data_IF_687220177136
#
_entry.id   IF_687220177136
#
_cell.length_a   1.000
_cell.length_b   1.000
_cell.length_c   1.000
_cell.angle_alpha   90.00
_cell.angle_beta   90.00
_cell.angle_gamma   90.00
#
_symmetry.space_group_name_H-M   'P 1'
#
loop_
_entity.id
_entity.type
_entity.pdbx_description
1 polymer ?
#
# COMPACT_ATOMS: atom_id res chain seq x y z
N UNK A 1 18.88 -6.96 -3.52
CA UNK A 1 18.74 -5.81 -2.16
C UNK A 1 17.86 -5.66 -2.90
N UNK A 2 16.88 -5.10 -1.06
CA UNK A 2 15.72 -4.69 -1.07
C UNK A 2 16.26 -3.28 -0.02
N UNK A 3 15.08 -2.06 -0.61
CA UNK A 3 15.17 -1.03 0.45
C UNK A 3 13.83 -0.66 1.22
N UNK A 4 13.90 -1.12 1.89
CA UNK A 4 12.18 -0.27 2.86
C UNK A 4 12.51 0.99 3.05
N UNK A 5 12.07 1.49 2.37
CA UNK A 5 12.05 3.34 2.91
C UNK A 5 11.12 3.51 3.70
N UNK A 6 11.16 3.95 4.81
CA UNK A 6 10.49 4.10 5.76
C UNK A 6 9.61 5.18 5.69
N UNK A 7 10.51 6.39 4.81
CA UNK A 7 10.19 7.68 4.75
C UNK A 7 9.35 8.35 4.80
N UNK A 8 8.15 7.44 4.20
CA UNK A 8 6.43 8.17 3.97
C UNK A 8 6.10 7.67 4.54
N UNK A 9 6.40 6.58 5.77
CA UNK A 9 5.16 5.99 6.69
C UNK A 9 5.34 7.13 7.88
N UNK A 10 4.10 7.01 8.43
CA UNK A 10 3.60 8.23 9.34
C UNK A 10 5.40 7.98 11.15
N UNK A 11 5.28 8.39 11.53
CA UNK A 11 6.48 8.83 12.34
C UNK A 11 6.12 8.09 13.57
N UNK A 12 5.17 9.03 14.76
CA UNK A 12 5.05 8.45 15.58
C UNK A 12 3.75 9.34 16.41
N UNK A 13 2.66 9.16 16.74
CA UNK A 13 1.61 9.90 17.47
C UNK A 13 1.95 11.84 17.29
N UNK A 14 2.94 12.11 17.88
CA UNK A 14 2.88 13.38 17.90
C UNK A 14 3.30 14.35 16.63
N UNK A 15 4.12 13.85 16.07
CA UNK A 15 4.71 14.13 14.93
C UNK A 15 4.30 13.70 14.01
N UNK A 16 3.12 12.95 13.19
CA UNK A 16 3.23 11.52 12.28
C UNK A 16 4.03 12.00 11.00
N UNK A 17 3.99 12.87 10.86
CA UNK A 17 4.66 13.21 9.20
C UNK A 17 6.26 14.27 9.53
N UNK A 18 7.72 13.89 8.74
CA UNK A 18 8.24 14.63 8.89
C UNK A 18 9.40 14.73 7.49
N UNK A 19 9.68 15.48 7.59
CA UNK A 19 10.15 15.70 6.30
C UNK A 19 11.61 17.14 6.40
N UNK A 20 12.38 16.72 5.74
CA UNK A 20 13.44 18.26 5.98
C UNK A 20 12.75 19.19 5.45
N UNK A 21 13.04 20.52 6.27
CA UNK A 21 12.58 21.70 5.83
C UNK A 21 12.66 22.13 4.22
N UNK A 22 13.71 22.04 3.62
CA UNK A 22 14.27 22.31 2.24
C UNK A 22 13.06 21.61 1.48
N UNK A 23 13.08 20.63 1.54
CA UNK A 23 12.33 19.43 0.95
C UNK A 23 10.48 20.10 0.56
N UNK A 24 9.80 20.64 2.00
CA UNK A 24 8.96 21.11 2.40
C UNK A 24 8.85 22.08 1.61
N UNK A 25 9.85 23.17 1.41
CA UNK A 25 9.80 24.60 0.84
C UNK A 25 9.55 24.38 -0.94
N UNK A 26 10.23 23.50 -1.24
CA UNK A 26 9.36 22.98 -2.70
C UNK A 26 8.02 23.18 -3.55
N UNK A 27 7.32 22.64 -2.19
CA UNK A 27 6.02 22.91 -2.51
C UNK A 27 4.81 23.90 -1.96
N UNK A 28 5.10 25.38 -2.51
CA UNK A 28 4.45 25.99 -1.92
C UNK A 28 2.93 26.79 -1.79
N UNK A 29 2.27 25.81 -3.52
CA UNK A 29 1.56 25.75 -3.87
C UNK A 29 0.58 24.68 -3.29
N UNK A 30 0.70 24.11 -2.65
CA UNK A 30 0.04 23.21 -1.61
C UNK A 30 -0.11 23.52 -0.58
N UNK A 31 -1.58 23.92 -0.27
CA UNK A 31 -2.13 25.16 0.52
C UNK A 31 -2.29 23.73 1.94
N UNK A 32 -2.39 23.11 2.10
CA UNK A 32 -2.73 22.08 3.39
C UNK A 32 -1.38 21.58 3.72
N UNK A 33 -0.73 22.65 5.12
CA UNK A 33 0.55 22.21 5.77
C UNK A 33 0.67 20.40 5.55
N UNK A 34 0.02 19.82 5.96
CA UNK A 34 -0.28 18.10 6.73
C UNK A 34 0.39 17.58 4.89
N UNK A 35 -0.37 17.96 3.71
CA UNK A 35 -0.07 17.26 2.46
C UNK A 35 1.16 18.62 1.94
N UNK A 36 1.21 19.50 2.29
CA UNK A 36 2.83 19.89 1.83
C UNK A 36 3.98 19.03 2.54
N UNK A 37 4.34 19.24 3.77
CA UNK A 37 5.03 17.98 4.37
C UNK A 37 5.12 16.66 4.15
N UNK A 38 3.89 16.20 3.87
CA UNK A 38 3.75 14.73 2.89
C UNK A 38 4.44 14.64 1.60
N UNK A 39 4.24 15.46 0.65
CA UNK A 39 5.09 15.90 -0.72
C UNK A 39 6.58 16.10 -0.23
N UNK A 40 7.07 16.94 0.78
CA UNK A 40 8.53 16.90 1.39
C UNK A 40 8.86 15.51 1.61
N UNK A 41 7.89 14.46 1.83
CA UNK A 41 8.34 13.23 2.41
C UNK A 41 8.74 12.59 1.40
N UNK A 42 8.14 12.83 0.26
CA UNK A 42 7.90 12.01 -0.78
C UNK A 42 9.04 12.56 -2.07
N UNK A 43 9.32 13.94 -2.10
CA UNK A 43 10.46 14.53 -2.75
C UNK A 43 11.56 13.81 -1.98
N UNK A 44 11.76 13.67 -0.51
CA UNK A 44 12.93 12.63 -0.08
C UNK A 44 12.87 11.57 -0.44
N UNK A 45 11.99 10.29 -0.76
CA UNK A 45 12.18 9.41 -1.13
C UNK A 45 12.53 9.07 -2.63
N UNK A 46 12.24 10.28 -3.57
CA UNK A 46 12.78 10.34 -4.72
C UNK A 46 14.06 10.88 -5.27
N UNK A 47 14.64 11.25 -4.14
CA UNK A 47 16.29 11.62 -3.77
C UNK A 47 16.69 10.33 -3.44
N UNK A 48 16.49 10.13 -2.91
CA UNK A 48 16.82 8.13 -2.07
C UNK A 48 17.19 7.30 -2.92
N UNK A 49 15.73 7.47 -4.22
CA UNK A 49 16.04 6.40 -5.01
C UNK A 49 16.84 6.54 -6.12
N UNK A 50 16.94 8.32 -6.65
CA UNK A 50 18.41 9.06 -7.80
C UNK A 50 19.60 8.55 -6.98
N UNK A 51 19.45 8.62 -5.82
CA UNK A 51 21.27 8.47 -5.37
C UNK A 51 21.60 6.81 -5.31
N UNK A 52 20.64 5.91 -5.06
CA UNK A 52 20.86 4.14 -5.30
C UNK A 52 20.95 3.93 -6.91
N UNK A 53 20.06 5.05 -7.94
CA UNK A 53 20.58 4.54 -9.36
C UNK A 53 21.55 5.13 -9.62
N UNK A 54 22.17 5.91 -9.58
CA UNK A 54 23.40 6.51 -9.16
C UNK A 54 24.66 6.14 -8.18
N UNK A 55 24.47 5.37 -7.54
CA UNK A 55 25.33 4.00 -7.13
C UNK A 55 25.74 2.89 -7.62
N UNK A 56 24.41 2.70 -8.79
CA UNK A 56 24.83 1.48 -9.66
C UNK A 56 25.22 1.93 -10.85
N UNK A 57 24.99 2.80 -11.17
CA UNK A 57 25.27 3.63 -12.48
C UNK A 57 26.67 3.99 -12.34
N UNK A 58 27.70 4.45 -11.45
CA UNK A 58 28.87 4.57 -11.00
C UNK A 58 29.99 3.65 -10.80
N UNK A 59 29.00 2.52 -10.47
CA UNK A 59 29.81 1.17 -9.96
C UNK A 59 29.74 0.22 -11.67
N UNK A 60 28.75 0.27 -12.20
CA UNK A 60 28.73 -0.21 -13.95
C UNK A 60 27.52 -1.37 -13.55
N UNK A 61 27.11 -1.44 -12.59
CA UNK A 61 25.83 -2.44 -12.62
C UNK A 61 24.42 -1.91 -13.03
N UNK A 62 24.10 -1.11 -13.66
CA UNK A 62 23.00 -0.51 -14.01
C UNK A 62 22.30 -0.92 -15.62
N UNK A 63 23.68 -1.32 -16.27
CA UNK A 63 23.01 -2.15 -17.67
C UNK A 63 22.60 -3.91 -17.27
N UNK A 64 22.87 -4.25 -16.00
CA UNK A 64 22.19 -5.98 -15.84
C UNK A 64 21.31 -5.46 -14.88
N UNK A 65 20.51 -4.66 -14.30
CA UNK A 65 19.63 -4.44 -12.74
C UNK A 65 17.94 -4.50 -13.41
N UNK A 66 17.29 -4.91 -12.15
CA UNK A 66 16.02 -4.72 -12.46
C UNK A 66 15.15 -3.97 -11.54
N UNK A 67 14.96 -2.21 -11.39
CA UNK A 67 14.71 -1.95 -9.97
C UNK A 67 13.21 -1.85 -10.49
N UNK A 68 12.61 -2.43 -8.88
CA UNK A 68 11.46 -2.61 -8.88
C UNK A 68 10.50 -1.21 -7.57
N UNK A 69 10.14 -0.48 -8.04
CA UNK A 69 9.57 0.65 -7.07
C UNK A 69 8.16 0.33 -7.02
N UNK A 70 7.23 0.03 -5.47
CA UNK A 70 6.17 -0.15 -5.19
C UNK A 70 5.85 0.06 -3.93
N UNK A 71 4.45 0.40 -3.27
CA UNK A 71 4.24 0.73 -2.39
C UNK A 71 3.45 -0.85 -1.54
N UNK A 72 3.73 -0.86 -0.48
CA UNK A 72 3.01 -1.93 0.58
C UNK A 72 1.66 -2.09 0.82
N UNK A 73 0.98 -0.88 0.83
CA UNK A 73 -0.57 -0.51 0.87
C UNK A 73 -0.74 0.38 0.32
N UNK A 74 -2.05 1.17 0.45
CA UNK A 74 -2.98 2.00 0.08
C UNK A 74 -2.69 3.13 1.34
N UNK A 75 -2.44 4.68 0.81
CA UNK A 75 -2.51 5.46 1.61
C UNK A 75 -3.35 5.77 2.98
N UNK A 76 -2.82 5.59 4.43
CA UNK A 76 -3.93 5.86 5.68
C UNK A 76 -4.63 7.07 5.56
N UNK A 77 -5.69 7.79 4.79
CA UNK A 77 -5.67 8.99 4.64
C UNK A 77 -6.33 9.61 5.77
N UNK A 78 -6.94 8.99 6.82
CA UNK A 78 -7.62 9.04 8.57
C UNK A 78 -7.79 8.36 9.03
N UNK A 79 -7.93 8.49 10.13
CA UNK A 79 -7.97 7.23 11.41
C UNK A 79 -6.05 7.01 12.07
N UNK A 80 -6.29 5.91 12.59
CA UNK A 80 -5.12 5.87 13.15
C UNK A 80 -3.83 6.00 12.43
N UNK A 81 -2.46 6.67 12.57
CA UNK A 81 -1.57 6.68 11.51
C UNK A 81 -1.68 7.28 10.30
N UNK A 82 -2.92 8.15 10.57
CA UNK A 82 -3.29 9.08 8.90
C UNK A 82 -2.06 9.70 8.51
N UNK A 83 -1.80 9.47 7.72
CA UNK A 83 -0.68 10.63 6.58
C UNK A 83 -1.87 11.51 5.74
N UNK A 84 -1.01 12.15 5.32
CA UNK A 84 -1.66 13.42 3.85
C UNK A 84 -1.56 12.14 2.59
N UNK A 85 -1.41 11.19 2.01
CA UNK A 85 -1.54 10.66 1.24
C UNK A 85 -2.45 10.67 0.73
N UNK A 86 -2.83 10.17 -0.78
CA UNK A 86 -4.14 10.09 -1.71
C UNK A 86 -4.05 8.60 -2.40
N UNK A 87 -5.21 8.38 -2.28
CA UNK A 87 -5.66 6.79 -3.32
C UNK A 87 -6.55 7.04 -3.69
N UNK A 88 -6.92 8.57 -4.34
CA UNK A 88 -7.73 9.14 -5.36
C UNK A 88 -7.27 7.99 -6.60
N UNK A 89 -8.16 7.84 -7.50
CA UNK A 89 -9.76 7.92 -7.46
C UNK A 89 -10.40 6.79 -7.02
N UNK A 90 -9.26 5.32 -5.84
CA UNK A 90 -10.20 4.51 -5.59
C UNK A 90 -11.02 4.62 -4.31
N UNK A 91 -11.94 3.50 -4.14
CA UNK A 91 -12.26 3.69 -2.97
C UNK A 91 -11.87 2.90 -1.65
N UNK A 92 -12.24 3.19 -0.24
CA UNK A 92 -10.85 3.27 0.67
C UNK A 92 -9.64 3.48 0.85
N UNK A 93 -8.54 3.06 1.97
CA UNK A 93 -7.46 3.43 2.25
C UNK A 93 -6.69 2.20 3.00
N UNK A 94 -5.61 2.05 3.56
CA UNK A 94 -5.21 1.17 3.99
C UNK A 94 -6.28 0.37 5.07
N UNK A 95 -5.84 -0.66 5.64
CA UNK A 95 -6.62 -1.73 6.68
C UNK A 95 -8.73 -1.96 5.91
N UNK A 96 -8.31 -1.70 4.86
CA UNK A 96 -9.58 -1.73 3.96
C UNK A 96 -9.85 -2.88 2.62
N UNK A 97 -10.51 -3.37 2.76
CA UNK A 97 -10.97 -4.32 1.29
C UNK A 97 -10.50 -3.81 0.06
N UNK A 98 -11.15 -2.53 -0.54
CA UNK A 98 -11.18 -1.28 -1.35
C UNK A 98 -9.99 -1.22 -1.92
N UNK A 99 -10.03 -0.73 -3.63
CA UNK A 99 -9.13 -0.75 -4.36
C UNK A 99 -8.01 0.35 -3.47
N UNK A 100 -8.29 1.34 -3.22
CA UNK A 100 -8.03 2.16 -2.28
C UNK A 100 -6.61 1.53 -1.29
N UNK A 101 -6.68 0.70 -0.55
CA UNK A 101 -6.48 -0.08 0.16
C UNK A 101 -5.22 -0.99 -0.21
N UNK A 102 -5.40 -1.89 -1.39
CA UNK A 102 -4.77 -2.73 -1.75
C UNK A 102 -4.42 -2.77 -2.97
N UNK A 103 -4.40 -1.56 -3.94
CA UNK A 103 -3.93 -1.19 -5.21
C UNK A 103 -2.75 -0.34 -4.88
N UNK A 104 -1.64 -0.32 -5.34
CA UNK A 104 -0.63 0.46 -5.32
C UNK A 104 -0.06 0.75 -6.44
N UNK A 105 0.57 2.15 -6.24
CA UNK A 105 1.62 2.75 -7.58
C UNK A 105 2.64 1.42 -7.10
N UNK A 106 2.92 1.33 -8.20
CA UNK A 106 4.52 0.21 -9.10
C UNK A 106 4.94 0.78 -10.26
N UNK A 107 6.13 0.84 -10.22
CA UNK A 107 6.98 0.95 -11.65
C UNK A 107 8.23 -0.15 -11.65
N UNK A 108 8.51 -0.76 -12.75
CA UNK A 108 9.55 -1.54 -13.37
C UNK A 108 10.66 -1.15 -14.22
N UNK A 109 12.05 -0.66 -13.61
CA UNK A 109 12.53 -0.58 -14.47
C UNK A 109 13.97 -1.39 -14.86
N UNK A 110 14.15 -1.28 -16.26
CA UNK A 110 15.32 -2.54 -16.65
C UNK A 110 15.80 -2.27 -17.94
N UNK A 111 17.38 -2.39 -18.15
CA UNK A 111 17.68 -1.90 -19.24
C UNK A 111 17.31 -3.60 -20.09
N UNK A 112 17.41 -4.60 -19.51
CA UNK A 112 16.89 -5.97 -19.78
C UNK A 112 15.13 -5.99 -20.74
N UNK A 113 14.71 -5.04 -20.39
CA UNK A 113 13.42 -5.35 -21.30
C UNK A 113 13.46 -5.15 -22.41
N UNK A 114 12.18 -5.86 -23.42
CA UNK A 114 12.71 -5.45 -24.99
C UNK A 114 12.09 -4.21 -25.25
N UNK A 115 10.85 -3.49 -24.53
CA UNK A 115 10.37 -2.65 -24.92
C UNK A 115 10.21 -2.16 -23.59
N UNK A 116 10.35 -0.34 -23.60
CA UNK A 116 10.48 0.57 -22.25
C UNK A 116 9.73 1.59 -22.57
N UNK A 117 9.18 2.18 -21.41
CA UNK A 117 8.35 3.47 -21.50
C UNK A 117 6.79 3.02 -22.07
N UNK A 118 6.00 1.63 -21.66
CA UNK A 118 5.17 1.35 -21.73
C UNK A 118 4.18 1.07 -20.54
N UNK A 119 2.77 1.68 -20.82
CA UNK A 119 2.11 1.19 -19.21
C UNK A 119 1.72 -0.09 -19.33
N UNK A 120 1.70 -1.18 -18.22
CA UNK A 120 1.04 -2.54 -18.49
C UNK A 120 -0.50 -2.47 -17.58
N UNK A 121 -0.99 -3.69 -18.27
CA UNK A 121 -2.61 -3.76 -17.98
C UNK A 121 -2.38 -4.70 -16.86
N UNK A 122 -1.40 -5.57 -17.00
CA UNK A 122 -1.02 -6.78 -15.87
C UNK A 122 -1.56 -6.87 -14.78
N UNK A 123 -2.24 -7.37 -14.38
CA UNK A 123 -2.92 -7.30 -13.03
C UNK A 123 -1.77 -8.26 -12.17
N UNK A 124 -0.93 -7.13 -11.49
CA UNK A 124 0.59 -8.23 -10.25
C UNK A 124 0.06 -7.78 -8.78
N UNK A 125 0.24 -9.24 -8.31
CA UNK A 125 0.64 -9.12 -6.67
C UNK A 125 1.99 -9.07 -6.33
N UNK A 126 2.27 -9.19 -5.08
CA UNK A 126 3.22 -9.06 -4.11
C UNK A 126 4.91 -10.72 -4.02
N UNK A 127 2.83 -11.10 -4.11
CA UNK A 127 3.22 -13.01 -4.71
C UNK A 127 4.25 -13.13 -5.34
N UNK A 128 3.75 -12.34 -6.84
CA UNK A 128 4.59 -12.60 -8.31
C UNK A 128 5.89 -12.38 -8.08
N UNK A 129 6.33 -11.40 -7.00
CA UNK A 129 7.94 -11.14 -7.32
C UNK A 129 9.08 -12.19 -7.01
N UNK A 130 8.88 -12.81 -6.16
CA UNK A 130 9.50 -14.03 -5.92
C UNK A 130 9.51 -14.94 -7.13
N UNK A 131 8.61 -15.70 -7.86
CA UNK A 131 8.90 -16.22 -8.88
C UNK A 131 9.36 -15.51 -10.47
N UNK A 132 8.82 -13.99 -10.48
CA UNK A 132 9.29 -13.10 -11.46
C UNK A 132 10.48 -13.13 -11.13
N UNK A 133 11.20 -12.58 -10.33
CA UNK A 133 12.75 -12.62 -9.73
C UNK A 133 13.36 -13.44 -10.34
N UNK A 134 13.14 -14.97 -9.69
CA UNK A 134 13.51 -15.73 -9.44
C UNK A 134 13.50 -16.39 -11.31
N UNK A 135 13.09 -16.10 -12.13
CA UNK A 135 12.62 -16.53 -13.45
C UNK A 135 13.43 -15.28 -14.36
N UNK A 136 13.53 -13.89 -13.69
CA UNK A 136 14.22 -13.32 -14.43
C UNK A 136 15.77 -13.06 -13.79
N UNK A 137 16.34 -13.93 -12.97
CA UNK A 137 17.73 -14.22 -12.61
C UNK A 137 17.95 -15.52 -12.99
N UNK A 138 17.24 -16.35 -13.79
CA UNK A 138 17.45 -17.37 -14.02
C UNK A 138 18.00 -18.83 -12.99
N UNK A 139 17.13 -18.59 -11.88
CA UNK A 139 17.29 -19.54 -10.48
C UNK A 139 16.68 -19.98 -10.67
N UNK A 140 15.94 -21.45 -10.54
CA UNK A 140 15.19 -22.56 -10.37
C UNK A 140 14.97 -22.56 -9.20
N UNK A 141 13.09 -22.49 -8.40
CA UNK A 141 12.70 -22.84 -7.44
C UNK A 141 12.53 -24.26 -7.37
N UNK A 142 12.52 -24.48 -6.09
CA UNK A 142 12.17 -25.51 -5.61
C UNK A 142 10.74 -26.48 -6.29
N UNK A 143 10.59 -27.49 -6.34
CA UNK A 143 9.16 -27.95 -6.99
C UNK A 143 8.38 -28.39 -5.74
N UNK A 144 8.48 -28.11 -4.94
CA UNK A 144 7.71 -28.70 -4.15
C UNK A 144 7.66 -27.29 -2.97
N UNK A 145 7.89 -26.08 -3.36
CA UNK A 145 7.43 -25.11 -2.91
C UNK A 145 6.28 -24.35 -3.56
N UNK A 146 5.13 -24.63 -2.84
CA UNK A 146 3.64 -23.88 -2.69
C UNK A 146 4.02 -22.22 -3.10
N UNK A 147 3.52 -21.95 -4.36
CA UNK A 147 3.76 -20.67 -4.62
C UNK A 147 2.29 -20.05 -5.03
N UNK A 148 1.76 -18.64 -4.61
CA UNK A 148 0.59 -18.30 -5.22
C UNK A 148 0.53 -17.20 -6.48
N UNK A 149 1.91 -17.04 -6.06
CA UNK A 149 2.27 -16.24 -7.23
C UNK A 149 3.12 -16.80 -8.75
N UNK A 150 2.95 -16.25 -9.71
CA UNK A 150 2.95 -16.83 -11.06
C UNK A 150 4.54 -15.90 -11.77
N UNK A 151 5.50 -16.28 -12.69
CA UNK A 151 6.24 -16.19 -12.91
C UNK A 151 5.99 -15.20 -14.01
N UNK A 152 5.70 -13.63 -13.84
CA UNK A 152 5.55 -12.71 -15.32
C UNK A 152 6.59 -12.13 -15.94
N UNK A 153 8.15 -12.63 -15.58
CA UNK A 153 8.97 -12.24 -16.53
C UNK A 153 8.88 -12.24 -17.92
N UNK A 154 8.51 -13.17 -18.47
CA UNK A 154 8.34 -13.52 -20.15
C UNK A 154 7.64 -12.36 -20.26
N UNK A 155 6.18 -12.16 -19.67
CA UNK A 155 5.47 -11.23 -20.32
C UNK A 155 5.72 -9.69 -20.14
N UNK A 156 6.19 -9.31 -18.85
CA UNK A 156 7.28 -8.13 -18.73
C UNK A 156 8.12 -7.86 -19.29
N UNK A 157 9.31 -8.57 -19.97
CA UNK A 157 10.53 -8.15 -20.43
C UNK A 157 9.72 -8.28 -22.11
N UNK A 158 8.85 -9.06 -22.59
CA UNK A 158 8.38 -9.31 -23.97
C UNK A 158 7.41 -8.26 -24.02
N UNK A 159 6.61 -7.28 -23.28
CA UNK A 159 5.82 -6.79 -23.36
C UNK A 159 4.60 -7.90 -24.02
N UNK A 160 4.32 -9.00 -23.46
CA UNK A 160 3.34 -9.77 -24.29
C UNK A 160 1.62 -9.27 -23.21
N UNK A 161 1.18 -9.84 -23.97
CA UNK A 161 -0.25 -10.43 -23.30
C UNK A 161 -0.57 -10.30 -22.10
N UNK A 162 -1.44 -9.46 -21.37
CA UNK A 162 -1.88 -9.94 -20.15
C UNK A 162 -2.49 -11.46 -19.82
N UNK A 163 -1.96 -12.16 -18.59
CA UNK A 163 -2.18 -13.67 -17.99
C UNK A 163 -3.36 -13.36 -17.69
N UNK A 164 -4.21 -13.93 -17.33
CA UNK A 164 -5.37 -14.29 -16.38
C UNK A 164 -4.93 -14.60 -14.96
N UNK A 165 -5.60 -13.85 -14.34
CA UNK A 165 -5.06 -14.18 -12.67
C UNK A 165 -6.49 -14.44 -11.64
N UNK A 166 -6.00 -15.22 -10.56
CA UNK A 166 -7.26 -15.21 -9.39
C UNK A 166 -6.06 -14.76 -8.55
N UNK A 167 -6.79 -13.96 -7.49
CA UNK A 167 -5.75 -13.31 -6.55
C UNK A 167 -6.69 -13.01 -4.99
N UNK A 168 -5.97 -13.34 -3.97
CA UNK A 168 -6.92 -12.65 -3.01
C UNK A 168 -6.15 -12.11 -2.26
N UNK A 169 -6.81 -10.94 -2.07
CA UNK A 169 -5.81 -9.74 -1.48
C UNK A 169 -6.34 -9.61 -0.19
N UNK A 170 -7.66 -9.90 0.59
CA UNK A 170 -7.69 -10.01 1.98
C UNK A 170 -8.57 -11.31 2.25
N UNK A 171 -7.99 -12.42 3.42
CA UNK A 171 -9.02 -13.01 3.72
C UNK A 171 -8.61 -13.48 5.45
N UNK A 172 -9.53 -12.66 6.14
CA UNK A 172 -9.23 -11.68 7.42
C UNK A 172 -10.34 -12.76 8.68
N UNK A 173 -9.91 -13.46 9.04
CA UNK A 173 -11.48 -14.12 9.87
C UNK A 173 -11.36 -13.60 11.43
N UNK A 174 -10.68 -12.31 11.59
CA UNK A 174 -10.71 -11.48 13.24
C UNK A 174 -11.05 -10.33 13.19
N UNK A 175 -10.99 -9.53 11.78
CA UNK A 175 -11.56 -8.00 11.56
C UNK A 175 -12.96 -8.71 10.62
N UNK A 176 -12.70 -9.74 10.01
CA UNK A 176 -13.99 -10.26 9.69
C UNK A 176 -14.37 -9.76 8.32
N UNK A 177 -13.31 -9.69 7.51
CA UNK A 177 -13.51 -9.01 6.15
C UNK A 177 -12.91 -10.10 5.05
N UNK A 178 -12.76 -9.87 3.68
CA UNK A 178 -12.36 -10.34 2.39
C UNK A 178 -12.41 -9.70 1.16
N UNK A 179 -11.65 -9.86 0.17
CA UNK A 179 -11.44 -9.19 -1.01
C UNK A 179 -10.65 -10.14 -1.90
N UNK A 180 -11.25 -10.65 -3.07
CA UNK A 180 -10.89 -11.37 -3.62
C UNK A 180 -10.94 -10.97 -5.48
N UNK A 181 -10.18 -11.48 -6.16
CA UNK A 181 -10.46 -11.04 -7.63
C UNK A 181 -10.44 -12.24 -8.34
N UNK A 182 -10.70 -12.25 -9.51
CA UNK A 182 -10.77 -13.42 -11.01
C UNK A 182 -10.76 -12.34 -12.11
N UNK A 183 -9.61 -11.87 -12.54
CA UNK A 183 -9.27 -10.85 -13.55
C UNK A 183 -9.92 -9.53 -13.25
N UNK A 184 -10.87 -9.19 -14.22
CA UNK A 184 -11.64 -7.39 -13.67
C UNK A 184 -12.87 -7.91 -12.29
N UNK A 185 -13.15 -9.20 -12.47
CA UNK A 185 -14.13 -8.89 -11.46
C UNK A 185 -13.67 -9.28 -9.65
N UNK A 186 -14.57 -8.32 -8.65
CA UNK A 186 -13.92 -7.98 -7.85
C UNK A 186 -14.88 -8.67 -6.80
N UNK A 187 -14.77 -9.27 -5.92
CA UNK A 187 -15.76 -9.63 -4.39
C UNK A 187 -15.24 -8.63 -3.32
N UNK A 188 -15.96 -8.37 -2.80
CA UNK A 188 -16.45 -8.02 -1.16
C UNK A 188 -16.50 -8.16 -0.22
N UNK A 189 -16.53 -8.76 0.58
CA UNK A 189 -17.46 -8.90 2.02
C UNK A 189 -16.93 -8.46 3.31
N UNK A 190 -17.36 -7.94 4.25
CA UNK A 190 -17.57 -7.59 5.51
C UNK A 190 -16.62 -6.06 5.19
N UNK A 191 -16.05 -5.19 6.36
CA UNK A 191 -15.21 -4.31 6.12
C UNK A 191 -14.79 -4.31 7.90
N UNK A 192 -13.49 -3.33 7.97
CA UNK A 192 -12.88 -2.65 9.04
C UNK A 192 -13.10 -1.55 9.49
N UNK A 193 -13.09 -1.61 11.04
CA UNK A 193 -13.71 -0.38 11.80
C UNK A 193 -14.84 -0.22 11.21
N UNK A 194 -15.63 -0.75 11.14
CA UNK A 194 -17.06 -0.89 11.43
C UNK A 194 -17.60 0.26 9.99
N UNK A 195 -16.57 0.49 8.41
CA UNK A 195 -16.86 0.64 7.86
C UNK A 195 -16.45 2.36 7.41
N UNK A 196 -16.14 2.94 8.41
CA UNK A 196 -15.17 3.76 8.80
C UNK A 196 -14.22 4.06 7.28
N UNK A 197 -13.90 3.22 6.81
CA UNK A 197 -12.69 3.82 6.02
C UNK A 197 -13.37 3.11 4.42
N UNK A 198 -14.59 2.75 4.29
CA UNK A 198 -15.10 2.43 2.96
C UNK A 198 -15.65 3.58 2.00
N UNK A 199 -15.26 5.06 2.28
CA UNK A 199 -15.48 6.49 1.77
C UNK A 199 -14.08 6.48 0.23
N UNK A 200 -14.58 6.85 -0.74
CA UNK A 200 -13.41 7.71 -1.21
C UNK A 200 -12.68 8.86 -0.60
N UNK A 201 -11.40 8.30 -0.53
CA UNK A 201 -10.23 9.60 0.28
C UNK A 201 -9.30 9.58 -0.53
N UNK A 202 -8.96 11.14 0.20
CA UNK A 202 -7.86 11.68 -0.56
C UNK A 202 -7.98 12.34 -2.08
N UNK A 203 -9.03 13.06 -2.72
CA UNK A 203 -9.76 13.71 -3.35
C UNK A 203 -8.98 15.06 -2.60
N UNK A 204 -8.58 16.08 -4.04
CA UNK A 204 -8.21 17.14 -3.82
C UNK A 204 -9.30 18.17 -3.36
N UNK A 205 -9.25 19.25 -2.58
CA UNK A 205 -9.82 20.19 -1.93
C UNK A 205 -10.14 20.88 -3.56
N UNK A 206 -11.10 21.26 -3.73
CA UNK A 206 -11.60 22.32 -4.84
C UNK A 206 -11.11 23.62 -5.49
N UNK A 207 -10.26 24.15 -4.58
CA UNK A 207 -9.60 25.17 -4.99
C UNK A 207 -7.95 24.84 -4.06
N UNK A 208 -7.51 23.31 -4.46
CA UNK A 208 -5.91 23.09 -4.48
C UNK A 208 -5.27 23.30 -5.72
N UNK A 209 -4.08 23.30 -5.69
CA UNK A 209 -3.48 23.32 -7.13
C UNK A 209 -3.52 22.11 -7.70
N UNK A 210 -3.66 21.66 -8.34
CA UNK A 210 -3.38 19.98 -8.98
C UNK A 210 -2.36 20.20 -8.95
N UNK A 211 -1.81 18.49 -8.39
CA UNK A 211 0.25 18.60 -8.70
C UNK A 211 0.23 17.88 -10.26
N UNK A 212 -0.84 17.88 -11.07
CA UNK A 212 -0.79 17.63 -12.75
C UNK A 212 -0.48 19.05 -13.36
N UNK A 213 -0.61 19.91 -12.44
CA UNK A 213 -0.31 21.50 -12.95
C UNK A 213 0.58 21.96 -14.39
N UNK A 214 0.67 23.06 -14.78
CA UNK A 214 0.96 23.72 -15.82
C UNK A 214 2.79 23.42 -15.51
N UNK A 215 3.52 22.02 -15.31
CA UNK A 215 4.73 21.99 -15.46
C UNK A 215 5.42 20.18 -15.05
N UNK A 216 4.59 19.69 -14.86
CA UNK A 216 4.70 18.58 -14.41
C UNK A 216 5.52 17.49 -15.98
N UNK A 217 5.61 17.58 -17.15
CA UNK A 217 6.33 17.14 -17.81
C UNK A 217 7.78 17.90 -17.30
N UNK A 218 7.47 19.07 -17.27
CA UNK A 218 9.06 19.48 -17.21
C UNK A 218 9.95 19.12 -15.80
N UNK A 219 8.96 18.99 -14.71
CA UNK A 219 9.46 18.65 -13.38
C UNK A 219 9.71 16.94 -13.58
N UNK A 220 9.63 15.90 -14.96
CA UNK A 220 9.78 14.68 -14.76
C UNK A 220 11.51 14.64 -15.91
N UNK A 221 11.15 15.62 -16.50
CA UNK A 221 12.46 15.72 -17.41
C UNK A 221 13.60 16.08 -16.56
N UNK A 222 13.47 17.37 -15.59
CA UNK A 222 14.51 17.73 -15.05
C UNK A 222 14.82 16.96 -13.26
N UNK A 223 13.93 15.69 -13.54
CA UNK A 223 14.17 15.11 -12.13
C UNK A 223 15.74 14.14 -12.42
N UNK A 224 16.16 14.07 -11.11
CA UNK A 224 17.58 13.42 -10.94
C UNK A 224 17.83 12.19 -11.73
N UNK A 225 16.49 11.44 -11.26
CA UNK A 225 16.40 9.47 -12.01
C UNK A 225 16.21 10.23 -13.41
N UNK A 226 15.66 11.02 -13.94
CA UNK A 226 16.00 11.06 -15.67
C UNK A 226 17.36 11.57 -15.83
N UNK A 227 17.84 12.18 -15.11
CA UNK A 227 19.40 12.77 -15.89
C UNK A 227 20.14 11.69 -15.94
N UNK A 228 19.72 10.62 -14.33
CA UNK A 228 21.02 9.46 -14.51
C UNK A 228 20.44 7.85 -15.48
N UNK A 229 19.28 7.95 -15.34
CA UNK A 229 18.99 7.17 -16.59
C UNK A 229 19.27 7.49 -18.11
N UNK A 230 19.62 8.74 -18.49
CA UNK A 230 19.46 9.41 -19.55
C UNK A 230 18.28 10.01 -20.78
N UNK A 231 18.83 10.51 -21.40
CA UNK A 231 17.65 10.73 -22.20
C UNK A 231 17.19 9.91 -23.27
N UNK A 232 16.66 9.06 -23.07
CA UNK A 232 16.28 7.89 -24.36
C UNK A 232 15.15 8.09 -24.85
N UNK A 233 15.07 9.38 -25.36
CA UNK A 233 14.32 9.74 -25.94
C UNK A 233 12.51 9.95 -25.65
N UNK A 234 12.32 10.13 -24.23
CA UNK A 234 11.23 10.51 -23.06
C UNK A 234 11.39 11.95 -23.44
N UNK A 235 10.26 12.39 -24.31
CA UNK A 235 9.27 13.86 -24.76
C UNK A 235 8.32 14.41 -23.77
N UNK A 236 7.92 15.42 -24.02
CA UNK A 236 6.65 16.20 -23.09
C UNK A 236 5.57 15.02 -23.58
N UNK A 237 5.28 14.84 -24.63
CA UNK A 237 4.54 13.88 -25.25
C UNK A 237 4.74 12.80 -25.09
N UNK A 238 5.60 12.17 -25.11
CA UNK A 238 5.17 10.71 -24.65
C UNK A 238 5.08 11.18 -23.00
N UNK A 239 5.72 11.60 -22.13
CA UNK A 239 4.95 11.12 -20.69
C UNK A 239 3.72 11.84 -20.33
N UNK A 240 2.83 12.85 -21.35
CA UNK A 240 1.08 12.80 -21.26
C UNK A 240 0.59 11.96 -21.78
N UNK A 241 1.13 11.17 -23.20
CA UNK A 241 0.76 9.66 -23.52
C UNK A 241 0.61 8.99 -22.01
N UNK A 242 1.89 8.29 -21.60
CA UNK A 242 2.13 7.23 -20.54
C UNK A 242 1.50 7.38 -19.30
N UNK A 243 1.41 8.71 -18.81
CA UNK A 243 -0.02 9.33 -18.00
C UNK A 243 -0.92 9.23 -18.26
N UNK A 244 -1.73 9.44 -19.30
CA UNK A 244 -3.05 9.22 -19.94
C UNK A 244 -3.41 7.97 -19.75
N UNK A 245 -2.57 7.22 -20.33
CA UNK A 245 -2.75 5.65 -20.30
C UNK A 245 -2.62 4.97 -18.71
N UNK A 246 -1.85 5.21 -18.01
CA UNK A 246 -1.69 5.04 -16.78
C UNK A 246 -3.27 5.42 -15.30
N UNK A 247 -4.02 6.75 -16.18
CA UNK A 247 -4.70 7.43 -15.38
C UNK A 247 -5.81 6.34 -15.17
N UNK A 248 -6.67 6.11 -14.44
CA UNK A 248 -7.55 5.09 -14.06
C UNK A 248 -8.96 6.41 -14.28
N UNK A 249 -10.12 5.93 -14.69
CA UNK A 249 -11.07 7.12 -15.31
C UNK A 249 -11.95 6.09 -14.40
N UNK A 250 -13.17 6.41 -13.56
CA UNK A 250 -14.40 6.31 -12.47
C UNK A 250 -15.72 6.36 -13.73
N UNK A 251 -16.36 5.79 -13.48
CA UNK A 251 -17.55 5.43 -14.18
C UNK A 251 -18.72 7.33 -13.85
N UNK A 252 -18.92 7.91 -14.73
CA UNK A 252 -19.59 9.11 -14.16
C UNK A 252 -20.94 8.68 -13.80
N UNK A 253 -21.20 9.96 -12.82
CA UNK A 253 -22.40 9.93 -11.98
C UNK A 253 -23.69 10.58 -13.17
N UNK A 254 -24.02 9.81 -14.25
CA UNK A 254 -24.63 10.56 -15.12
C UNK A 254 -26.39 9.98 -14.51
N UNK A 255 -27.15 10.54 -13.76
CA UNK A 255 -28.24 10.21 -13.76
C UNK A 255 -28.85 8.55 -12.40
N UNK A 256 -27.65 8.01 -12.06
CA UNK A 256 -27.61 6.92 -11.64
C UNK A 256 -26.69 7.08 -10.44
N UNK A 257 -27.54 7.48 -9.51
CA UNK A 257 -26.56 7.62 -7.93
C UNK A 257 -25.86 6.09 -7.17
N UNK A 258 -24.47 6.11 -7.40
CA UNK A 258 -24.19 4.87 -6.60
C UNK A 258 -24.49 4.27 -5.56
N UNK A 259 -24.85 5.56 -4.67
CA UNK A 259 -25.56 5.67 -3.10
C UNK A 259 -27.09 4.94 -3.14
N UNK A 260 -27.85 4.88 -4.72
CA UNK A 260 -29.28 4.17 -4.47
C UNK A 260 -29.34 2.97 -4.39
N UNK A 261 -30.80 2.56 -3.60
CA UNK A 261 -30.58 1.31 -3.17
C UNK A 261 -30.00 -0.34 -4.26
N UNK A 262 -30.13 -0.19 -5.31
CA UNK A 262 -29.76 -0.81 -6.53
C UNK A 262 -28.32 -1.31 -6.57
N UNK A 263 -27.56 -0.56 -5.95
CA UNK A 263 -25.98 0.24 -6.47
C UNK A 263 -25.72 -0.20 -5.09
N UNK A 264 -25.74 0.54 -4.39
CA UNK A 264 -25.40 0.69 -2.79
C UNK A 264 -24.50 -0.59 -2.35
N UNK A 265 -23.05 -0.31 -1.76
CA UNK A 265 -22.52 -1.48 -1.47
C UNK A 265 -22.71 -1.36 0.01
N UNK A 266 -23.26 -2.08 1.09
CA UNK A 266 -23.08 -2.65 2.21
C UNK A 266 -22.63 -3.32 2.71
N UNK A 267 -21.15 -3.78 3.07
CA UNK A 267 -20.02 -5.03 3.18
C UNK A 267 -20.86 -5.43 4.49
N UNK A 268 -20.51 -4.55 5.35
CA UNK A 268 -21.33 -5.06 6.47
C UNK A 268 -22.81 -6.16 6.68
N UNK A 269 -23.39 -5.85 5.98
CA UNK A 269 -24.31 -6.13 5.81
C UNK A 269 -24.52 -7.94 4.48
N UNK A 270 -24.09 -7.45 3.51
CA UNK A 270 -24.23 -8.63 2.41
C UNK A 270 -23.12 -8.25 1.60
N UNK A 271 -22.53 -9.23 0.99
CA UNK A 271 -21.50 -9.19 -0.15
C UNK A 271 -21.87 -8.48 -1.18
N UNK A 272 -20.79 -7.28 -2.25
CA UNK A 272 -20.23 -6.81 -2.99
C UNK A 272 -19.78 -7.47 -4.17
N UNK A 273 -19.98 -6.86 -5.59
CA UNK A 273 -19.46 -7.14 -6.55
C UNK A 273 -19.48 -6.06 -7.50
N UNK A 274 -18.03 -5.81 -7.87
CA UNK A 274 -17.66 -5.22 -9.15
C UNK A 274 -16.86 -5.48 -10.31
N UNK A 275 -16.90 -5.12 -11.60
CA UNK A 275 -16.37 -5.34 -12.77
C UNK A 275 -15.42 -4.10 -12.89
N UNK A 276 -13.85 -3.95 -12.53
CA UNK A 276 -12.90 -3.65 -12.06
C UNK A 276 -12.86 -2.86 -13.52
N UNK A 277 -12.76 -3.27 -14.53
CA UNK A 277 -12.43 -2.86 -16.34
C UNK A 277 -13.36 -1.45 -16.60
N UNK A 278 -14.48 -1.12 -15.95
CA UNK A 278 -15.43 -0.51 -16.27
C UNK A 278 -15.58 0.31 -14.71
N UNK A 279 -15.12 -0.03 -13.98
CA UNK A 279 -15.57 0.99 -12.53
C UNK A 279 -14.59 0.28 -11.21
N UNK A 280 -13.09 1.16 -11.64
CA UNK A 280 -11.83 0.89 -10.74
C UNK A 280 -12.16 1.64 -9.52
N UNK A 281 -13.23 2.02 -9.59
CA UNK A 281 -13.40 3.29 -8.53
C UNK A 281 -14.44 2.29 -7.51
N UNK A 282 -15.25 1.38 -7.72
CA UNK A 282 -15.82 0.76 -6.63
C UNK A 282 -17.04 1.17 -6.73
N UNK A 283 -17.90 2.02 -7.65
CA UNK A 283 -18.81 2.81 -7.00
C UNK A 283 -20.45 2.20 -7.64
N UNK A 284 -20.21 1.07 -8.26
CA UNK A 284 -21.60 0.61 -8.80
C UNK A 284 -21.50 -0.85 -8.26
N UNK A 285 -22.27 -1.32 -7.31
CA UNK A 285 -22.56 -2.67 -7.07
C UNK A 285 -23.07 -3.43 -7.73
N UNK A 286 -22.43 -4.86 -8.40
CA UNK A 286 -23.30 -5.20 -9.48
C UNK A 286 -24.02 -6.61 -8.89
N UNK A 287 -24.05 -6.85 -7.61
CA UNK A 287 -24.24 -8.19 -6.64
C UNK A 287 -25.74 -8.65 -7.16
N UNK A 288 -26.47 -7.36 -7.02
CA UNK A 288 -28.69 -7.63 -7.28
C UNK A 288 -28.45 -8.08 -8.80
N UNK A 289 -27.75 -7.49 -9.39
CA UNK A 289 -27.86 -7.60 -11.07
C UNK A 289 -27.32 -8.92 -11.95
N UNK A 290 -26.63 -9.48 -10.86
CA UNK A 290 -25.20 -10.45 -11.40
C UNK A 290 -25.22 -11.44 -10.46
N UNK A 291 -26.23 -11.88 -9.33
CA UNK A 291 -26.55 -12.97 -7.97
C UNK A 291 -25.13 -14.23 -8.51
N UNK A 292 -25.95 -14.84 -9.88
CA UNK A 292 -24.76 -15.78 -9.93
C UNK A 292 -23.29 -15.70 -9.86
N UNK A 293 -22.94 -14.39 -10.73
CA UNK A 293 -21.48 -14.52 -10.48
C UNK A 293 -21.14 -14.34 -9.49
N UNK A 294 -21.67 -13.42 -8.31
CA UNK A 294 -21.52 -13.30 -7.05
C UNK A 294 -20.99 -14.18 -6.47
N UNK A 295 -22.05 -15.46 -6.88
CA UNK A 295 -21.74 -16.73 -5.93
C UNK A 295 -20.85 -17.23 -6.40
N UNK A 296 -20.59 -17.50 -7.37
CA UNK A 296 -19.31 -18.05 -7.96
C UNK A 296 -18.06 -17.52 -7.21
N UNK A 297 -17.73 -16.07 -7.48
CA UNK A 297 -16.59 -15.85 -6.79
C UNK A 297 -16.35 -16.22 -4.90
N UNK A 298 -17.86 -16.56 -4.47
CA UNK A 298 -18.02 -16.67 -2.90
C UNK A 298 -17.35 -17.87 -2.59
N UNK A 299 -18.33 -18.95 -4.06
CA UNK A 299 -17.83 -20.18 -3.84
C UNK A 299 -16.38 -20.49 -3.99
N UNK A 300 -15.80 -19.84 -4.88
CA UNK A 300 -14.03 -19.81 -5.18
C UNK A 300 -13.43 -19.51 -4.05
N UNK A 301 -13.74 -18.56 -3.55
CA UNK A 301 -13.15 -17.77 -2.02
C UNK A 301 -13.47 -18.84 -1.26
N UNK A 302 -14.27 -19.38 -0.88
CA UNK A 302 -14.58 -20.67 -0.42
C UNK A 302 -14.01 -21.65 -0.06
N UNK A 303 -13.28 -22.39 -1.47
CA UNK A 303 -12.71 -23.24 -1.38
C UNK A 303 -11.16 -23.17 -0.65
N UNK A 304 -10.87 -21.73 -1.51
CA UNK A 304 -9.46 -21.42 -0.89
C UNK A 304 -9.75 -21.38 0.95
N UNK A 305 -10.78 -20.69 1.35
CA UNK A 305 -10.63 -20.56 3.13
C UNK A 305 -10.75 -21.73 3.55
N UNK A 306 -10.93 -23.20 2.97
CA UNK A 306 -11.08 -24.78 3.29
C UNK A 306 -9.60 -24.97 3.23
N UNK A 307 -8.50 -24.54 2.44
CA UNK A 307 -6.90 -24.56 2.70
C UNK A 307 -6.18 -24.05 3.91
N UNK A 308 -6.71 -22.91 3.69
CA UNK A 308 -5.98 -21.48 4.90
C UNK A 308 -5.74 -22.65 5.99
N UNK A 309 -4.55 -22.04 6.50
CA UNK A 309 -3.86 -22.06 7.83
C UNK A 309 -4.71 -21.05 9.10
N UNK A 310 -5.15 -21.58 10.11
CA UNK A 310 -5.57 -20.95 11.10
C UNK A 310 -4.11 -19.41 11.26
N UNK A 311 -4.88 -18.40 11.33
CA UNK A 311 -3.89 -17.19 12.48
C UNK A 311 -3.01 -17.75 12.79
N UNK A 312 -1.52 -17.59 12.91
CA UNK A 312 -1.15 -17.36 14.36
C UNK A 312 -0.66 -16.17 15.27
N UNK A 313 -2.12 -15.61 14.63
CA UNK A 313 -1.96 -14.17 15.99
C UNK A 313 -2.03 -14.36 17.20
N UNK A 314 -0.79 -13.86 17.98
CA UNK A 314 -1.04 -13.87 19.40
C UNK A 314 -1.85 -12.15 20.02
N UNK A 315 -2.84 -12.95 20.84
CA UNK A 315 -3.95 -11.47 20.67
C UNK A 315 -3.48 -10.81 22.01
N UNK A 316 -2.38 -10.70 22.80
CA UNK A 316 -1.61 -10.29 23.75
C UNK A 316 -0.10 -9.90 23.54
N UNK A 317 0.42 -8.94 23.85
CA UNK A 317 1.99 -8.37 23.84
C UNK A 317 2.60 -9.67 24.70
N UNK A 318 3.81 -9.95 24.45
CA UNK A 318 4.66 -10.42 25.15
C UNK A 318 5.24 -9.32 26.66
N UNK A 319 4.96 -9.93 27.60
CA UNK A 319 5.60 -8.36 28.38
C UNK A 319 7.02 -8.27 29.06
N UNK A 320 7.73 -9.78 28.52
CA UNK A 320 8.87 -9.70 28.28
C UNK A 320 9.90 -8.69 26.96
N UNK A 321 9.04 -8.40 25.64
CA UNK A 321 9.62 -7.29 24.99
C UNK A 321 9.64 -6.48 25.41
N UNK A 322 9.45 -6.02 26.60
CA UNK A 322 9.30 -4.42 26.92
C UNK A 322 10.90 -4.12 27.12
N UNK A 323 11.04 -3.00 26.44
CA UNK A 323 12.30 -2.63 25.99
C UNK A 323 13.18 -2.01 27.49
N UNK A 324 12.00 -1.68 28.41
CA UNK A 324 13.08 -1.59 29.73
C UNK A 324 13.37 -2.13 30.48
N UNK A 325 13.52 -3.76 29.84
CA UNK A 325 14.37 -5.28 30.07
C UNK A 325 15.45 -5.01 29.20
N UNK A 326 15.48 -4.18 27.89
CA UNK A 326 16.43 -4.45 27.03
C UNK A 326 17.26 -3.11 26.86
N UNK A 327 17.78 -2.51 28.05
CA UNK A 327 18.17 -1.28 28.11
C UNK A 327 17.33 0.42 27.10
N UNK A 328 16.45 -0.15 26.96
CA UNK A 328 15.30 0.60 26.22
C UNK A 328 15.43 0.42 24.84
N UNK A 329 16.02 -0.59 24.23
CA UNK A 329 15.75 -1.05 22.91
C UNK A 329 14.82 -1.77 22.56
N UNK A 330 14.30 -2.58 21.46
CA UNK A 330 13.76 -3.53 20.88
C UNK A 330 14.48 -4.56 20.50
N UNK A 331 14.37 -5.07 20.73
CA UNK A 331 15.58 -6.83 20.88
C UNK A 331 14.48 -8.08 21.05
N UNK A 332 15.52 -8.85 20.21
CA UNK A 332 14.85 -10.78 20.51
C UNK A 332 15.31 -10.69 21.58
N UNK A 333 13.70 -10.86 22.87
CA UNK A 333 13.71 -11.31 24.08
C UNK A 333 13.39 -12.92 24.81
N UNK A 334 13.44 -13.92 23.70
CA UNK A 334 13.11 -15.53 23.88
C UNK A 334 14.72 -16.00 23.85
N UNK A 335 15.84 -15.60 23.74
CA UNK A 335 17.24 -15.97 24.25
C UNK A 335 17.53 -15.18 25.54
N UNK A 336 17.28 -14.31 26.18
CA UNK A 336 17.53 -13.73 27.23
C UNK A 336 16.24 -14.79 28.14
N UNK A 337 17.57 -15.22 28.93
CA UNK A 337 17.25 -16.38 30.35
C UNK A 337 16.21 -15.66 31.46
N UNK A 338 15.59 -15.65 31.71
CA UNK A 338 15.13 -14.36 33.13
C UNK A 338 15.64 -14.68 34.39
N UNK A 339 17.17 -14.65 34.25
CA UNK A 339 17.70 -14.69 35.50
C UNK A 339 18.87 -13.47 35.55
N UNK A 340 18.64 -12.88 36.27
CA UNK A 340 19.79 -11.59 36.58
C UNK A 340 19.56 -10.30 36.16
N UNK A 341 18.11 -9.62 36.25
CA UNK A 341 17.93 -8.07 36.54
C UNK A 341 18.23 -7.75 38.05
N UNK A 342 19.14 -8.05 38.56
CA UNK A 342 19.68 -7.14 39.97
C UNK A 342 19.97 -6.05 39.88
N UNK A 343 19.18 -5.27 39.36
CA UNK A 343 19.40 -3.85 39.09
C UNK A 343 18.89 -3.11 40.76
N UNK A 344 20.53 -2.87 41.44
CA UNK A 344 20.06 -2.33 42.97
C UNK A 344 19.40 -0.80 42.34
N UNK A 345 18.48 -0.45 42.70
CA UNK A 345 18.16 0.80 42.46
C UNK A 345 18.72 1.65 44.10
N UNK A 346 19.18 2.51 44.00
CA UNK A 346 19.32 3.56 44.82
C UNK A 346 18.25 4.38 44.97
N UNK A 347 17.63 4.25 46.05
CA UNK A 347 16.34 5.13 46.28
C UNK A 347 16.78 6.35 46.88
N UNK A 348 16.90 7.03 46.00
CA UNK A 348 16.72 8.81 46.38
C UNK A 348 15.44 9.10 46.66
N UNK A 349 14.86 9.68 47.68
CA UNK A 349 13.77 10.05 48.48
C UNK A 349 13.72 11.20 48.48
N UNK A 350 13.20 11.93 47.64
CA UNK A 350 12.56 13.38 48.28
C UNK A 350 11.14 13.28 48.28
N UNK A 351 10.57 13.44 49.43
CA UNK A 351 9.63 13.63 49.38
C UNK A 351 8.32 15.05 49.18
N UNK A 352 7.19 14.80 48.50
CA UNK A 352 6.44 16.06 49.10
C UNK A 352 5.41 16.05 47.72
N UNK A 353 4.30 16.38 47.81
CA UNK A 353 3.23 15.96 48.28
C UNK A 353 2.12 16.34 47.33
N UNK A 354 0.72 15.18 47.98
CA UNK A 354 -0.79 15.86 47.36
C UNK A 354 -1.21 14.73 46.20
N UNK A 355 -2.24 13.40 46.57
CA UNK A 355 -3.37 13.29 47.32
C UNK A 355 -4.30 13.44 46.27
N UNK A 356 -5.29 13.07 46.06
CA UNK A 356 -6.23 11.90 46.29
C UNK A 356 -6.93 11.36 45.26
N UNK A 357 -6.76 9.55 45.16
CA UNK A 357 -7.48 8.39 45.23
C UNK A 357 -8.47 7.76 44.82
N UNK A 358 -9.13 6.99 44.33
CA UNK A 358 -10.84 6.79 43.91
C UNK A 358 -10.43 5.27 43.17
N UNK A 359 -9.81 4.13 43.77
CA UNK A 359 -10.53 2.82 44.69
C UNK A 359 -11.44 2.02 43.64
N UNK A 360 -10.56 0.80 43.66
CA UNK A 360 -11.25 -0.44 42.83
C UNK A 360 -11.63 -0.99 44.25
N UNK A 361 -13.11 -1.75 44.33
CA UNK A 361 -13.25 -3.00 45.08
C UNK A 361 -15.07 -3.56 44.85
N UNK A 362 -15.30 -4.85 43.98
CA UNK A 362 -15.91 -5.80 44.19
C UNK A 362 -16.58 -5.65 45.40
N UNK A 363 -18.23 -6.27 44.88
CA UNK A 363 -18.76 -7.03 45.38
C UNK A 363 -20.13 -7.30 44.95
N UNK A 364 -20.99 -8.65 44.63
CA UNK A 364 -22.00 -9.34 45.38
C UNK A 364 -23.22 -8.93 44.89
N UNK A 365 -23.60 -9.49 43.75
CA UNK A 365 -25.40 -10.18 43.77
C UNK A 365 -25.59 -10.43 42.03
#
# INVERSE_FOLDING_TARGET
MVLSHLAVHTGNEDSPMQAPEEEVAKFPHIRDPKRRTYAGMISSLDKSVAQTIGALKDNGMLNNSIILLYSDNGAPTIGIHSNAGSNYPYRGQKESPWEGGIRSAGALWSPLLKERGYVSNQAIHAVDWLPTLAGAAGVSLPQDLPLDGINLWPMLSGNEEPKPRTMIHVLDEVFGYSSYMRDTLKYVNGSSFKGRYDQWLGELETNEDDPLGESYEQHVLASDVQSLLGNRGLTKDRIRQMRSEATETCPPIEGQNPLESHFKCEPLKAPCFFDLAKDPCERYNLAQMYPLQLQQLADELEQIRKTAIPSARVPHSDSRANPTFHNGNWEWWNNTDTQSGSGTFSINLWLAMGSIIGLVYRNLL
#
